data_IF_080572553842
#
_entry.id   IF_080572553842
#
_cell.length_a   1.000
_cell.length_b   1.000
_cell.length_c   1.000
_cell.angle_alpha   90.00
_cell.angle_beta   90.00
_cell.angle_gamma   90.00
#
_symmetry.space_group_name_H-M   'P 1'
#
loop_
_entity.id
_entity.type
_entity.pdbx_description
1 polymer ?
#
# COMPACT_ATOMS: atom_id res chain seq x y z
N UNK A 1 6.97 15.59 -47.08
CA UNK A 1 7.29 14.37 -46.34
C UNK A 1 7.41 14.44 -45.18
N UNK A 2 6.47 14.97 -43.85
CA UNK A 2 6.58 15.51 -42.49
C UNK A 2 5.57 14.90 -42.07
N UNK A 3 4.09 14.41 -42.77
CA UNK A 3 2.74 14.03 -42.03
C UNK A 3 3.23 12.85 -41.65
N UNK A 4 3.44 11.63 -41.54
CA UNK A 4 3.75 10.54 -41.38
C UNK A 4 4.69 10.41 -39.98
N UNK A 5 5.64 11.21 -40.03
CA UNK A 5 6.49 11.36 -38.93
C UNK A 5 5.41 12.28 -37.15
N UNK A 6 5.10 13.07 -37.81
CA UNK A 6 4.27 14.04 -36.59
C UNK A 6 2.98 13.04 -36.43
N UNK A 7 2.26 12.49 -37.26
CA UNK A 7 1.49 11.35 -36.79
C UNK A 7 1.88 10.35 -36.20
N UNK A 8 3.08 9.58 -36.37
CA UNK A 8 3.62 8.66 -35.75
C UNK A 8 4.35 8.86 -34.58
N UNK A 9 4.62 10.03 -34.16
CA UNK A 9 5.18 10.74 -32.94
C UNK A 9 4.18 11.41 -31.78
N UNK A 10 2.83 11.76 -32.51
CA UNK A 10 1.76 11.65 -31.95
C UNK A 10 1.32 10.59 -31.56
N UNK A 11 0.75 9.23 -32.19
CA UNK A 11 0.51 8.23 -31.88
C UNK A 11 1.01 7.68 -30.57
N UNK A 12 2.67 7.64 -30.40
CA UNK A 12 3.25 7.08 -29.91
C UNK A 12 3.38 7.82 -28.32
N UNK A 13 3.16 9.11 -28.29
CA UNK A 13 2.91 10.32 -26.86
C UNK A 13 1.35 9.11 -26.70
N UNK A 14 0.32 8.86 -27.35
CA UNK A 14 -1.07 8.74 -26.63
C UNK A 14 -0.64 6.83 -25.84
N UNK A 15 -0.30 6.51 -27.25
CA UNK A 15 0.48 5.22 -26.53
C UNK A 15 1.07 5.32 -25.27
N UNK A 16 2.22 6.08 -25.06
CA UNK A 16 2.79 5.88 -23.54
C UNK A 16 1.81 6.71 -22.43
N UNK A 17 1.02 7.96 -22.89
CA UNK A 17 0.42 7.94 -21.95
C UNK A 17 -0.57 6.93 -21.27
N UNK A 18 -1.40 6.52 -22.23
CA UNK A 18 -2.17 5.40 -21.81
C UNK A 18 -1.14 4.40 -20.96
N UNK A 19 -0.15 3.88 -21.71
CA UNK A 19 0.48 2.85 -20.84
C UNK A 19 0.67 3.36 -19.28
N UNK A 20 0.91 4.67 -18.95
CA UNK A 20 1.68 5.00 -17.73
C UNK A 20 0.17 4.79 -16.54
N UNK A 21 -1.06 5.57 -17.37
CA UNK A 21 -2.06 5.33 -16.72
C UNK A 21 -2.65 3.97 -16.09
N UNK A 22 -2.67 3.33 -17.00
CA UNK A 22 -2.69 1.58 -16.76
C UNK A 22 -1.95 1.37 -15.82
N UNK A 23 -0.57 1.73 -15.41
CA UNK A 23 0.16 1.41 -14.36
C UNK A 23 -0.02 2.07 -13.29
N UNK A 24 -0.02 3.20 -13.21
CA UNK A 24 -0.71 4.40 -12.35
C UNK A 24 -2.00 3.08 -11.37
N UNK A 25 -2.77 2.92 -12.70
CA UNK A 25 -4.46 2.51 -11.96
C UNK A 25 -3.83 1.20 -11.56
N UNK A 26 -3.43 0.36 -11.80
CA UNK A 26 -2.69 -0.76 -11.51
C UNK A 26 -2.13 -0.91 -9.74
N UNK A 27 -1.02 0.01 -9.95
CA UNK A 27 -0.13 -0.01 -8.77
C UNK A 27 -1.16 0.72 -7.92
N UNK A 28 -1.90 1.34 -7.94
CA UNK A 28 -3.34 2.16 -6.64
C UNK A 28 -3.97 0.81 -6.60
N UNK A 29 -4.47 0.37 -7.15
CA UNK A 29 -5.29 -0.70 -7.04
C UNK A 29 -4.71 -2.04 -6.20
N UNK A 30 -3.21 -2.59 -6.51
CA UNK A 30 -2.45 -3.14 -6.03
C UNK A 30 -2.11 -2.57 -4.44
N UNK A 31 -1.87 -1.57 -4.24
CA UNK A 31 -1.70 -0.81 -2.80
C UNK A 31 -3.30 -0.87 -1.88
N UNK A 32 -3.98 -0.51 -2.44
CA UNK A 32 -5.27 -0.71 -2.06
C UNK A 32 -5.68 -1.88 -1.24
N UNK A 33 -5.30 -2.98 -2.00
CA UNK A 33 -5.81 -4.97 -1.77
C UNK A 33 -4.34 -4.97 -0.57
N UNK A 34 -3.30 -4.17 -0.87
CA UNK A 34 -1.96 -4.64 0.47
C UNK A 34 -2.23 -4.47 1.15
N UNK A 35 -2.65 -3.31 1.50
CA UNK A 35 -3.52 -2.16 3.16
C UNK A 35 -5.00 -2.93 3.46
N UNK A 36 -5.66 -3.41 2.50
CA UNK A 36 -6.78 -4.12 3.78
C UNK A 36 -6.14 -5.73 3.72
N UNK A 37 -5.12 -6.24 3.13
CA UNK A 37 -4.86 -7.40 3.32
C UNK A 37 -4.00 -7.21 4.82
N UNK A 38 -3.08 -6.34 5.06
CA UNK A 38 -2.13 -5.85 6.33
C UNK A 38 -3.32 -5.79 7.54
N UNK A 39 -4.44 -5.01 7.46
CA UNK A 39 -5.16 -4.65 8.43
C UNK A 39 -6.61 -6.38 8.39
N UNK A 40 -6.53 -7.28 7.27
CA UNK A 40 -7.26 -8.16 7.62
C UNK A 40 -6.17 -9.48 8.78
N UNK A 41 -5.53 -9.56 8.33
CA UNK A 41 -4.37 -10.52 8.86
C UNK A 41 -3.99 -10.50 10.41
N UNK A 42 -3.97 -8.25 10.57
CA UNK A 42 -3.69 -7.68 11.76
C UNK A 42 -5.22 -8.89 13.01
N UNK A 43 -6.25 -8.16 12.31
CA UNK A 43 -7.40 -8.28 12.73
C UNK A 43 -7.50 -10.15 12.68
N UNK A 44 -7.18 -11.00 12.13
CA UNK A 44 -7.34 -12.53 12.46
C UNK A 44 -6.17 -12.75 13.34
N UNK A 45 -5.20 -12.51 13.67
CA UNK A 45 -4.52 -12.63 14.57
C UNK A 45 -4.65 -12.22 15.82
N UNK A 46 -5.08 -10.54 15.78
CA UNK A 46 -5.04 -10.00 17.05
C UNK A 46 -6.60 -11.20 17.53
N UNK A 47 -7.81 -11.23 17.04
CA UNK A 47 -9.08 -12.00 17.37
C UNK A 47 -8.51 -13.38 18.12
N UNK A 48 -7.40 -14.16 17.32
CA UNK A 48 -6.74 -15.77 18.35
C UNK A 48 -6.39 -15.31 19.23
N UNK A 49 -5.22 -13.89 19.50
CA UNK A 49 -4.88 -13.87 20.90
C UNK A 49 -5.62 -13.87 22.21
N UNK A 50 -6.69 -12.99 21.42
CA UNK A 50 -8.34 -12.60 22.84
C UNK A 50 -8.68 -13.99 22.62
N UNK A 51 -8.90 -14.93 22.12
CA UNK A 51 -10.07 -16.13 21.63
C UNK A 51 -9.08 -17.29 22.65
N UNK A 52 -8.38 -17.40 21.75
CA UNK A 52 -7.67 -18.86 21.80
C UNK A 52 -6.21 -18.42 23.18
N UNK A 53 -6.33 -17.43 23.79
CA UNK A 53 -4.92 -17.14 24.55
C UNK A 53 -3.66 -17.19 23.82
N UNK A 54 -3.74 -17.20 22.18
CA UNK A 54 -2.31 -17.27 21.22
C UNK A 54 -1.25 -16.32 22.18
N UNK A 55 -0.07 -16.56 22.63
CA UNK A 55 0.78 -16.12 23.36
C UNK A 55 1.71 -15.05 22.30
N UNK A 56 2.66 -14.62 22.89
CA UNK A 56 3.61 -13.68 21.92
C UNK A 56 4.43 -13.95 20.96
N UNK A 57 4.15 -15.94 20.83
CA UNK A 57 5.20 -16.64 19.92
C UNK A 57 4.49 -17.15 18.71
N UNK A 58 3.19 -16.34 18.46
CA UNK A 58 2.80 -16.61 17.59
C UNK A 58 3.11 -16.01 16.00
N UNK A 59 3.56 -14.80 16.48
CA UNK A 59 4.15 -14.10 15.54
C UNK A 59 5.40 -14.36 15.11
N UNK A 60 6.01 -15.05 15.33
CA UNK A 60 7.55 -15.59 15.48
C UNK A 60 7.12 -16.93 14.61
N UNK A 61 6.11 -17.47 14.83
CA UNK A 61 5.63 -19.05 14.00
C UNK A 61 5.53 -18.49 12.57
N UNK A 62 4.01 -17.41 12.82
CA UNK A 62 3.49 -17.14 11.46
C UNK A 62 4.58 -16.53 9.89
N UNK A 63 5.80 -15.67 10.69
CA UNK A 63 6.66 -15.06 9.94
C UNK A 63 7.74 -16.34 9.31
N UNK A 64 8.12 -17.47 10.35
CA UNK A 64 8.65 -18.72 9.84
C UNK A 64 7.82 -19.50 8.94
N UNK A 65 6.66 -19.96 8.89
CA UNK A 65 5.79 -20.80 8.19
C UNK A 65 5.65 -19.51 7.02
N UNK A 66 5.02 -18.44 7.08
CA UNK A 66 5.21 -17.70 5.91
C UNK A 66 5.89 -17.87 4.60
N UNK A 67 7.28 -17.27 5.59
CA UNK A 67 8.87 -17.17 4.97
C UNK A 67 8.75 -18.86 3.78
N UNK A 68 8.72 -20.06 4.61
CA UNK A 68 8.70 -21.17 4.08
C UNK A 68 7.99 -21.81 2.78
N UNK A 69 6.59 -21.41 3.20
CA UNK A 69 5.37 -21.80 2.20
C UNK A 69 5.13 -20.54 1.24
N UNK A 70 5.34 -19.60 1.67
CA UNK A 70 5.34 -18.78 0.22
C UNK A 70 6.34 -17.68 0.29
N UNK A 71 7.59 -18.61 -0.52
CA UNK A 71 9.20 -17.82 -0.64
C UNK A 71 8.98 -17.08 -1.50
N UNK A 72 7.81 -16.44 -2.51
CA UNK A 72 8.01 -15.75 -2.98
C UNK A 72 7.93 -13.98 -2.75
N UNK A 73 6.90 -14.18 -1.67
CA UNK A 73 5.96 -13.26 -1.16
C UNK A 73 6.90 -12.48 0.27
N UNK A 74 7.40 -11.17 -0.04
CA UNK A 74 7.61 -10.46 0.73
C UNK A 74 7.11 -9.65 1.90
N UNK A 75 7.67 -9.01 2.54
CA UNK A 75 6.77 -8.41 3.63
C UNK A 75 6.29 -9.04 5.12
N UNK A 76 6.60 -10.54 5.22
CA UNK A 76 5.86 -11.05 6.26
C UNK A 76 7.11 -11.57 7.34
N UNK A 77 7.78 -10.20 7.71
CA UNK A 77 8.77 -10.30 9.17
C UNK A 77 8.20 -10.11 10.35
N UNK A 78 8.40 -11.09 11.37
CA UNK A 78 7.94 -10.64 12.27
C UNK A 78 7.54 -9.48 13.21
N UNK A 79 8.60 -8.93 12.60
CA UNK A 79 8.16 -7.06 13.07
C UNK A 79 7.35 -6.29 12.48
N UNK A 80 6.96 -6.67 10.65
CA UNK A 80 6.22 -6.40 10.12
C UNK A 80 4.40 -6.88 9.90
N UNK A 81 4.68 -8.86 10.67
CA UNK A 81 3.11 -9.12 10.87
C UNK A 81 2.49 -8.07 12.82
N UNK A 82 3.88 -7.96 13.78
CA UNK A 82 3.61 -7.18 14.66
C UNK A 82 3.10 -5.72 14.28
N UNK A 83 3.78 -5.39 13.35
CA UNK A 83 3.05 -3.80 12.70
C UNK A 83 1.20 -4.23 11.93
N UNK A 84 1.30 -5.50 11.38
CA UNK A 84 -0.52 -5.57 11.20
C UNK A 84 -1.01 -5.98 12.52
N UNK A 85 -1.11 -6.65 13.17
CA UNK A 85 -1.64 -6.23 14.63
C UNK A 85 -1.93 -5.19 15.24
N UNK A 86 -0.53 -4.29 15.48
CA UNK A 86 -0.67 -2.67 15.81
C UNK A 86 -2.03 -2.00 14.73
N UNK A 87 -1.67 -2.60 13.80
CA UNK A 87 -2.76 -1.37 12.63
C UNK A 87 -4.29 -1.61 12.82
N UNK A 88 -4.36 -3.66 12.98
CA UNK A 88 -6.24 -3.39 13.62
C UNK A 88 -6.35 -2.74 15.02
N UNK A 89 -5.56 -3.31 16.01
CA UNK A 89 -5.82 -2.40 16.92
C UNK A 89 -6.04 -0.94 16.96
N UNK A 90 -5.05 -0.21 16.36
CA UNK A 90 -5.28 1.21 16.31
C UNK A 90 -6.25 1.78 15.70
N UNK A 91 -6.84 1.14 14.76
CA UNK A 91 -8.07 1.96 13.75
C UNK A 91 -8.86 0.87 13.41
N UNK A 92 -9.21 0.01 14.74
CA UNK A 92 -10.50 -0.88 15.17
C UNK A 92 -11.06 -1.60 13.47
N UNK A 93 -12.13 -1.87 13.53
CA UNK A 93 -13.40 -1.80 12.42
C UNK A 93 -12.92 -1.17 11.28
N UNK A 94 -13.32 -1.90 9.88
CA UNK A 94 -12.21 -1.02 8.89
C UNK A 94 -13.10 0.49 9.17
N UNK A 95 -11.61 1.12 8.62
CA UNK A 95 -12.27 2.46 8.23
C UNK A 95 -12.81 2.57 7.11
N UNK A 96 -13.41 3.72 6.55
CA UNK A 96 -14.47 3.78 5.09
C UNK A 96 -13.07 3.51 4.46
N UNK A 97 -12.27 2.30 4.17
CA UNK A 97 -10.65 2.70 3.68
C UNK A 97 -10.58 3.17 2.45
N UNK A 98 -11.89 3.40 1.42
CA UNK A 98 -12.25 4.23 0.33
C UNK A 98 -11.31 5.41 0.93
N UNK A 99 -11.83 5.98 1.58
CA UNK A 99 -11.93 7.63 2.21
C UNK A 99 -9.80 7.71 2.85
N UNK A 100 -9.27 6.69 2.93
CA UNK A 100 -7.97 6.74 3.97
C UNK A 100 -6.94 6.62 2.49
N UNK A 101 -7.60 5.86 1.29
CA UNK A 101 -6.39 5.12 0.22
C UNK A 101 -6.87 6.42 -0.84
N UNK A 102 -8.58 6.96 -1.01
CA UNK A 102 -8.54 7.96 -1.47
C UNK A 102 -7.32 9.54 -1.55
N UNK A 103 -7.24 9.92 0.17
CA UNK A 103 -6.81 11.10 0.44
C UNK A 103 -4.90 11.04 0.37
N UNK A 104 -4.50 9.76 0.08
CA UNK A 104 -3.43 9.32 -0.98
C UNK A 104 -2.73 10.46 -1.97
N UNK A 105 -1.87 11.01 -2.21
CA UNK A 105 -1.31 11.96 -3.44
C UNK A 105 -1.58 10.78 -4.40
N UNK A 106 -1.65 10.58 -5.33
CA UNK A 106 -2.00 9.83 -6.28
C UNK A 106 -3.57 9.75 -7.17
N UNK A 107 -4.35 10.05 -6.15
CA UNK A 107 -5.55 10.77 -6.89
C UNK A 107 -5.45 11.51 -8.47
N UNK A 108 -5.83 11.00 -9.45
CA UNK A 108 -5.50 12.12 -10.35
C UNK A 108 -6.71 13.18 -9.97
N UNK A 109 -6.21 14.13 -9.18
CA UNK A 109 -7.20 15.37 -9.13
C UNK A 109 -6.52 16.37 -10.11
N UNK A 110 -7.60 16.65 -11.03
CA UNK A 110 -6.78 17.49 -12.35
C UNK A 110 -5.90 19.18 -11.86
N UNK A 111 -6.12 19.20 -10.42
CA UNK A 111 -5.16 20.86 -9.65
C UNK A 111 -3.96 20.29 -9.41
N UNK A 112 -2.96 20.65 -10.03
CA UNK A 112 -1.19 20.55 -9.60
C UNK A 112 -1.14 21.93 -8.65
N UNK A 113 -2.21 22.73 -8.95
CA UNK A 113 -2.05 24.25 -8.39
C UNK A 113 -2.61 24.28 -7.03
N UNK A 114 -2.20 24.25 -6.02
CA UNK A 114 -2.51 24.77 -4.37
C UNK A 114 -2.23 23.90 -3.24
N UNK A 115 -0.53 24.02 -3.26
CA UNK A 115 0.10 23.84 -1.85
C UNK A 115 0.61 25.23 -1.45
N UNK A 116 -0.03 26.43 -1.11
CA UNK A 116 0.43 27.18 -0.21
C UNK A 116 -0.69 27.72 0.79
N UNK A 117 -0.19 27.92 2.09
CA UNK A 117 -0.69 28.47 3.44
C UNK A 117 -2.03 26.74 3.84
N UNK A 118 -1.56 27.40 5.37
CA UNK A 118 -2.52 26.92 6.45
C UNK A 118 -3.53 26.19 6.28
N UNK A 119 -3.88 25.16 7.42
CA UNK A 119 -3.85 25.27 8.52
C UNK A 119 -4.10 23.93 9.15
N UNK A 120 -4.24 23.42 10.61
CA UNK A 120 -4.32 22.61 12.02
C UNK A 120 -5.40 21.64 11.44
N UNK A 121 -5.10 20.03 11.71
CA UNK A 121 -5.72 19.13 12.60
C UNK A 121 -5.32 17.75 12.55
N UNK A 122 -5.06 17.12 13.32
CA UNK A 122 -4.70 15.15 13.55
C UNK A 122 -3.75 15.26 13.59
N UNK A 123 -3.02 14.27 14.56
CA UNK A 123 -1.76 14.16 15.12
C UNK A 123 -0.68 13.17 13.82
N UNK A 124 0.37 14.19 13.49
CA UNK A 124 1.13 14.36 12.92
C UNK A 124 2.28 13.23 13.51
N UNK A 125 2.65 11.94 12.96
CA UNK A 125 3.65 11.48 12.93
C UNK A 125 3.38 9.83 12.84
N UNK A 126 1.96 9.33 13.06
CA UNK A 126 2.27 8.07 12.80
C UNK A 126 1.85 7.34 11.57
N UNK A 127 0.75 7.69 11.07
CA UNK A 127 -0.15 7.37 9.22
C UNK A 127 1.35 7.27 8.16
N UNK A 128 2.23 7.87 8.45
CA UNK A 128 3.27 8.84 7.44
C UNK A 128 4.18 7.45 7.62
N UNK A 129 4.88 7.26 8.66
CA UNK A 129 5.76 6.32 9.35
C UNK A 129 5.00 4.80 8.93
N UNK A 130 4.55 4.13 9.27
CA UNK A 130 3.23 3.44 8.48
C UNK A 130 3.10 3.36 7.42
N UNK A 131 2.64 3.52 6.66
CA UNK A 131 3.14 4.08 4.74
C UNK A 131 4.39 4.12 4.74
N UNK A 132 5.53 4.64 5.19
CA UNK A 132 7.19 4.23 5.10
C UNK A 132 7.41 2.97 5.26
N UNK A 133 6.89 2.36 6.49
CA UNK A 133 7.52 1.26 7.33
C UNK A 133 6.32 0.17 5.86
N UNK A 134 5.36 0.40 5.37
CA UNK A 134 4.74 -0.73 4.43
C UNK A 134 4.97 -0.40 3.48
N UNK A 135 5.11 0.90 2.52
CA UNK A 135 5.88 1.45 1.33
C UNK A 135 7.06 0.59 0.73
N UNK A 136 7.63 1.34 2.25
CA UNK A 136 9.19 0.41 2.20
C UNK A 136 9.66 -1.30 2.32
N UNK A 137 8.52 -2.03 1.94
CA UNK A 137 8.50 -3.37 2.16
C UNK A 137 8.63 -3.90 0.65
N UNK A 138 7.67 -2.85 -0.21
CA UNK A 138 7.86 -3.36 -2.05
C UNK A 138 8.92 -3.20 -2.49
N UNK A 139 9.95 -2.13 -2.09
CA UNK A 139 11.36 -1.81 -2.88
C UNK A 139 12.24 -2.46 -2.46
N UNK A 140 12.19 -3.75 -2.39
CA UNK A 140 13.28 -4.92 -2.36
C UNK A 140 13.30 -5.00 -4.06
N UNK A 141 13.42 -4.23 -5.18
CA UNK A 141 14.65 -4.64 -6.16
C UNK A 141 13.43 -5.51 -7.21
N UNK A 142 12.89 -5.40 -7.39
CA UNK A 142 11.89 -6.01 -8.78
C UNK A 142 11.40 -4.95 -9.40
N UNK A 143 12.44 -4.87 -10.59
CA UNK A 143 11.95 -4.09 -11.98
C UNK A 143 10.41 -5.05 -12.73
N UNK A 144 9.60 -4.27 -12.35
CA UNK A 144 8.30 -4.96 -12.96
C UNK A 144 8.12 -4.37 -14.09
N UNK A 145 8.87 -4.02 -15.40
CA UNK A 145 8.31 -3.45 -16.59
C UNK A 145 7.85 -1.93 -16.41
#
# INVERSE_FOLDING_TARGET
MNFDVVFYSSLLNEIKDRIRQAQIKAAFSANVEMILMYWDIGRMIHQQQQMEGWGAGIIPRLAKDIRNELTEVKGFSERNIGYMVRFFREYGEPPTLQQAVAKLPGSPTKDETLFKSGEKTAPKGNHLKLQRGIAGLGSGQGNIL
#
